data_IF_402640768939
#
_entry.id   IF_402640768939
#
_cell.length_a   1.000
_cell.length_b   1.000
_cell.length_c   1.000
_cell.angle_alpha   90.00
_cell.angle_beta   90.00
_cell.angle_gamma   90.00
#
_symmetry.space_group_name_H-M   'P 1'
#
loop_
_entity.id
_entity.type
_entity.pdbx_description
1 polymer ?
#
# COMPACT_ATOMS: atom_id res chain seq x y z
N UNK A 1 -21.53 -17.57 7.76
CA UNK A 1 -21.31 -17.13 6.78
C UNK A 1 -22.02 -17.98 5.87
N UNK A 2 -22.88 -17.13 5.42
CA UNK A 2 -23.36 -17.77 3.47
C UNK A 2 -21.87 -17.64 2.69
N UNK A 3 -22.12 -18.98 1.45
CA UNK A 3 -21.29 -19.37 0.66
C UNK A 3 -20.96 -18.13 0.24
N UNK A 4 -19.69 -18.24 -0.19
CA UNK A 4 -19.51 -16.77 -0.85
C UNK A 4 -19.80 -16.75 -2.28
N UNK A 5 -20.40 -16.12 -2.98
CA UNK A 5 -20.98 -16.00 -4.42
C UNK A 5 -19.59 -15.12 -4.89
N UNK A 6 -18.68 -15.83 -5.80
CA UNK A 6 -18.44 -15.14 -6.29
C UNK A 6 -18.66 -14.43 -8.21
N UNK A 7 -19.55 -15.68 -8.43
CA UNK A 7 -19.93 -15.55 -10.00
C UNK A 7 -20.65 -14.42 -10.48
N UNK A 8 -21.10 -13.50 -9.89
CA UNK A 8 -21.60 -12.01 -9.98
C UNK A 8 -20.52 -11.02 -10.34
N UNK A 9 -19.27 -11.20 -9.29
CA UNK A 9 -18.29 -10.52 -9.22
C UNK A 9 -17.18 -10.80 -10.28
N UNK A 10 -16.88 -12.06 -11.02
CA UNK A 10 -16.36 -12.55 -11.78
C UNK A 10 -17.06 -12.37 -13.28
N UNK A 11 -18.35 -11.63 -13.48
CA UNK A 11 -18.91 -11.82 -14.52
C UNK A 11 -18.92 -9.68 -14.73
N UNK A 12 -18.95 -8.79 -13.61
CA UNK A 12 -18.61 -7.72 -13.59
C UNK A 12 -17.07 -7.60 -14.12
N UNK A 13 -16.33 -8.16 -13.63
CA UNK A 13 -14.27 -7.96 -13.86
C UNK A 13 -14.17 -8.50 -15.35
N UNK A 14 -14.81 -9.44 -15.67
CA UNK A 14 -14.66 -10.08 -17.12
C UNK A 14 -15.64 -8.57 -18.10
N UNK A 15 -16.31 -7.92 -17.85
CA UNK A 15 -16.72 -6.98 -18.15
C UNK A 15 -17.38 -5.75 -17.51
N UNK A 16 -16.32 -4.94 -17.55
CA UNK A 16 -16.51 -4.18 -16.77
C UNK A 16 -16.87 -2.73 -17.43
N UNK A 17 -17.65 -1.95 -16.57
CA UNK A 17 -18.59 -0.57 -17.13
C UNK A 17 -17.23 0.39 -16.88
N UNK A 18 -17.46 1.33 -17.97
CA UNK A 18 -16.61 2.53 -18.11
C UNK A 18 -16.34 3.26 -16.83
N UNK A 19 -14.89 3.18 -16.43
CA UNK A 19 -14.85 3.80 -14.86
C UNK A 19 -13.70 5.52 -15.16
N UNK A 20 -13.53 6.26 -14.43
CA UNK A 20 -12.29 7.67 -14.23
C UNK A 20 -11.35 6.61 -13.93
N UNK A 21 -10.34 7.17 -14.12
CA UNK A 21 -8.84 6.71 -14.38
C UNK A 21 -8.44 7.09 -12.83
N UNK A 22 -7.80 6.25 -11.99
CA UNK A 22 -7.46 7.09 -10.55
C UNK A 22 -5.51 7.64 -10.01
N UNK A 23 -5.50 8.37 -9.89
CA UNK A 23 -4.10 9.29 -9.87
C UNK A 23 -3.52 9.03 -8.36
N UNK A 24 -2.14 8.35 -8.60
CA UNK A 24 -1.37 7.73 -7.67
C UNK A 24 -0.01 8.71 -7.52
N UNK A 25 0.28 8.92 -6.29
CA UNK A 25 1.13 9.59 -5.77
C UNK A 25 1.62 9.53 -4.13
N UNK A 26 3.00 10.26 -3.77
CA UNK A 26 4.17 10.75 -4.05
C UNK A 26 5.60 10.15 -4.79
N UNK A 27 5.66 8.95 -4.71
CA UNK A 27 6.87 8.40 -4.30
C UNK A 27 7.01 7.35 -5.40
N UNK A 28 8.59 7.25 -5.64
CA UNK A 28 9.35 6.26 -6.84
C UNK A 28 10.29 5.73 -6.00
N UNK A 29 11.17 4.69 -5.59
CA UNK A 29 12.10 4.27 -5.05
C UNK A 29 12.86 2.93 -6.07
N UNK A 30 13.64 3.15 -5.57
CA UNK A 30 14.78 2.08 -6.27
C UNK A 30 14.92 0.79 -4.91
N UNK A 31 14.94 -0.17 -5.29
CA UNK A 31 14.87 -1.26 -4.23
C UNK A 31 16.08 -2.55 -4.80
N UNK A 32 17.03 -2.08 -4.00
CA UNK A 32 18.58 -2.99 -4.14
C UNK A 32 18.17 -4.05 -3.44
N UNK A 33 17.86 -5.20 -3.58
CA UNK A 33 17.61 -6.19 -2.74
C UNK A 33 19.04 -6.88 -2.81
N UNK A 34 19.54 -7.37 -0.79
CA UNK A 34 20.17 -8.56 -1.04
C UNK A 34 20.28 -9.63 0.03
N UNK A 35 20.50 -10.41 -0.44
CA UNK A 35 19.90 -12.12 0.14
C UNK A 35 20.94 -12.71 1.11
N UNK A 36 20.92 -12.60 2.17
CA UNK A 36 21.34 -13.43 3.35
C UNK A 36 20.81 -15.00 3.94
N UNK A 37 21.25 -15.87 4.34
CA UNK A 37 20.57 -17.13 4.77
C UNK A 37 20.43 -16.75 6.27
N UNK A 38 21.68 -16.41 7.05
CA UNK A 38 21.26 -15.95 8.31
C UNK A 38 21.78 -14.14 8.57
N UNK A 39 21.29 -13.84 9.44
CA UNK A 39 21.22 -12.17 10.22
C UNK A 39 22.76 -12.50 10.48
N UNK A 40 22.84 -13.25 11.82
CA UNK A 40 24.09 -13.28 12.72
C UNK A 40 25.23 -13.77 12.28
N UNK A 41 25.07 -14.32 11.07
CA UNK A 41 26.14 -14.76 10.09
C UNK A 41 26.70 -13.31 9.43
N UNK A 42 25.50 -12.71 8.57
CA UNK A 42 26.04 -11.30 8.23
C UNK A 42 26.83 -10.81 8.99
N UNK A 43 25.92 -10.22 10.35
CA UNK A 43 26.40 -9.65 11.57
C UNK A 43 28.17 -9.77 11.79
N UNK A 44 28.47 -10.98 11.80
CA UNK A 44 29.64 -11.20 12.10
C UNK A 44 30.71 -11.44 10.95
N UNK A 45 30.65 -11.43 9.78
CA UNK A 45 31.27 -11.19 8.73
C UNK A 45 31.64 -9.38 8.73
N UNK A 46 30.42 -8.74 8.87
CA UNK A 46 30.72 -7.33 8.53
C UNK A 46 31.15 -7.02 9.79
N UNK A 47 31.19 -7.53 11.12
CA UNK A 47 32.50 -7.15 12.17
C UNK A 47 34.21 -7.41 11.44
N UNK A 48 33.71 -8.71 11.14
CA UNK A 48 35.59 -8.76 11.20
C UNK A 48 35.67 -8.14 9.70
N UNK A 49 35.46 -7.95 8.39
CA UNK A 49 35.56 -6.91 7.67
C UNK A 49 36.23 -5.82 8.19
N UNK A 50 35.36 -5.56 9.11
CA UNK A 50 35.38 -3.81 9.56
C UNK A 50 37.09 -3.71 10.97
N UNK A 51 36.95 -5.13 11.16
CA UNK A 51 38.07 -5.19 12.43
C UNK A 51 39.76 -5.40 11.51
N UNK A 52 39.42 -5.61 10.23
CA UNK A 52 40.40 -5.70 8.93
C UNK A 52 40.67 -4.51 8.03
N UNK A 53 39.65 -3.67 8.61
CA UNK A 53 39.90 -2.27 7.33
C UNK A 53 39.25 -2.42 6.47
N UNK A 54 38.46 -3.08 6.41
CA UNK A 54 37.25 -3.50 5.16
C UNK A 54 37.43 -4.55 4.28
N UNK A 55 36.59 -4.61 3.10
CA UNK A 55 36.78 -5.81 2.30
C UNK A 55 35.59 -6.01 1.79
N UNK A 56 35.11 -7.35 1.14
CA UNK A 56 34.03 -7.90 0.63
C UNK A 56 33.33 -8.66 0.73
N UNK A 57 32.13 -9.15 0.89
CA UNK A 57 31.36 -10.23 1.11
C UNK A 57 30.56 -10.99 -0.48
N UNK A 58 31.69 -11.71 -0.94
CA UNK A 58 31.39 -12.13 -2.08
C UNK A 58 30.14 -13.37 -2.39
N UNK A 59 29.22 -13.26 -3.68
CA UNK A 59 28.99 -14.44 -3.99
C UNK A 59 26.97 -14.14 -3.39
N UNK A 60 27.42 -13.32 -3.16
CA UNK A 60 25.68 -13.23 -2.38
C UNK A 60 24.75 -12.64 -3.65
N UNK A 61 23.40 -13.23 -3.31
CA UNK A 61 22.56 -12.75 -4.34
C UNK A 61 22.04 -11.53 -4.38
N UNK A 62 22.11 -10.65 -5.71
CA UNK A 62 21.59 -9.01 -5.73
C UNK A 62 20.59 -9.26 -6.74
N UNK A 63 19.69 -8.22 -6.64
CA UNK A 63 18.73 -8.00 -7.75
C UNK A 63 18.68 -6.49 -7.55
N UNK A 64 17.95 -5.44 -8.38
CA UNK A 64 17.34 -4.50 -8.09
C UNK A 64 15.28 -4.39 -8.38
N UNK A 65 15.01 -4.01 -8.20
CA UNK A 65 13.38 -3.32 -8.63
C UNK A 65 12.71 -2.34 -8.19
N UNK A 66 11.92 -1.65 -8.83
CA UNK A 66 11.23 -0.81 -8.84
C UNK A 66 10.42 -0.66 -7.30
N UNK A 67 10.45 0.09 -6.45
CA UNK A 67 9.75 0.18 -5.87
C UNK A 67 9.29 1.54 -5.23
N UNK A 68 8.58 1.95 -4.52
CA UNK A 68 7.44 3.43 -3.88
C UNK A 68 5.99 2.64 -4.00
N UNK A 69 5.25 2.65 -2.92
CA UNK A 69 3.83 2.54 -2.81
C UNK A 69 3.19 2.70 -4.11
N UNK A 70 3.40 4.00 -4.69
CA UNK A 70 2.62 4.80 -5.78
C UNK A 70 3.11 4.03 -6.90
N UNK A 71 4.68 3.63 -7.50
CA UNK A 71 4.53 3.09 -8.47
C UNK A 71 3.95 1.20 -8.58
N UNK A 72 3.92 0.77 -7.66
CA UNK A 72 3.86 -0.55 -6.93
C UNK A 72 2.29 -0.43 -7.33
N UNK A 73 1.74 0.53 -6.78
CA UNK A 73 0.25 0.83 -7.06
C UNK A 73 -0.64 0.83 -7.95
N UNK A 74 0.34 2.12 -8.90
CA UNK A 74 0.38 1.93 -10.34
C UNK A 74 0.47 0.84 -11.15
N UNK A 75 1.38 -0.11 -10.83
CA UNK A 75 1.75 -1.10 -11.51
C UNK A 75 0.82 -2.03 -11.54
N UNK A 76 0.15 -2.40 -10.40
CA UNK A 76 -1.36 -3.20 -9.97
C UNK A 76 -2.36 -2.88 -11.14
N UNK A 77 -2.76 -1.50 -10.48
CA UNK A 77 -4.02 -0.79 -11.26
C UNK A 77 -3.88 -1.26 -12.86
N UNK A 78 -2.74 -0.92 -13.37
CA UNK A 78 -2.67 -1.01 -14.80
C UNK A 78 -2.73 -2.54 -15.23
N UNK A 79 -2.03 -3.62 -14.70
CA UNK A 79 -2.60 -4.99 -14.38
C UNK A 79 -3.97 -5.57 -14.30
N UNK A 80 -5.10 -4.43 -13.98
CA UNK A 80 -6.25 -4.43 -13.53
C UNK A 80 -6.68 -4.05 -14.98
N UNK A 81 -6.19 -3.42 -15.86
CA UNK A 81 -6.86 -2.57 -17.05
C UNK A 81 -7.15 -1.24 -17.01
N UNK A 82 -6.57 -0.69 -15.91
CA UNK A 82 -7.10 0.63 -15.35
C UNK A 82 -5.63 1.81 -16.60
N UNK A 83 -5.72 2.79 -16.47
CA UNK A 83 -4.57 3.71 -17.28
C UNK A 83 -4.37 4.48 -15.72
N UNK A 84 -3.70 4.13 -14.97
CA UNK A 84 -3.94 5.17 -13.58
C UNK A 84 -2.43 6.65 -14.10
N UNK A 85 -2.77 7.71 -13.85
CA UNK A 85 -1.63 8.88 -14.02
C UNK A 85 -1.04 8.40 -12.59
N UNK A 86 0.31 8.71 -12.55
CA UNK A 86 1.58 8.67 -11.47
C UNK A 86 2.37 9.81 -11.60
N UNK A 87 2.36 10.23 -10.53
CA UNK A 87 3.00 11.65 -10.41
C UNK A 87 4.42 11.36 -9.26
N UNK A 88 5.72 11.63 -9.11
CA UNK A 88 6.51 11.33 -8.49
C UNK A 88 7.57 11.98 -8.68
N UNK A 89 8.82 12.44 -8.00
CA UNK A 89 9.95 13.17 -8.47
C UNK A 89 10.71 12.56 -8.28
N UNK A 90 12.26 12.27 -8.74
CA UNK A 90 13.31 11.39 -8.85
C UNK A 90 14.53 12.34 -9.44
N UNK A 91 15.19 12.00 -9.70
CA UNK A 91 16.73 12.44 -10.82
C UNK A 91 16.09 11.71 -12.43
N UNK A 92 17.31 12.14 -13.13
CA UNK A 92 17.47 11.71 -14.82
C UNK A 92 17.94 10.41 -14.52
N UNK A 93 18.69 9.87 -13.42
CA UNK A 93 19.25 8.44 -13.38
C UNK A 93 18.03 7.65 -12.89
N UNK A 94 17.17 7.91 -11.52
CA UNK A 94 16.03 7.64 -11.16
C UNK A 94 14.99 7.24 -12.73
N UNK A 95 14.54 8.12 -12.99
CA UNK A 95 13.86 8.05 -14.13
C UNK A 95 14.20 6.80 -15.81
N UNK A 96 15.37 6.75 -15.42
CA UNK A 96 16.07 5.45 -16.55
C UNK A 96 15.76 4.73 -15.88
N UNK A 97 16.51 4.02 -14.70
CA UNK A 97 15.54 3.03 -13.67
C UNK A 97 14.14 2.57 -13.62
N UNK A 98 13.20 3.66 -13.59
CA UNK A 98 11.90 3.85 -13.55
C UNK A 98 11.84 2.75 -14.84
N UNK A 99 11.92 3.42 -15.97
CA UNK A 99 11.45 3.13 -17.33
C UNK A 99 11.74 2.06 -17.67
N UNK A 100 12.58 1.51 -17.29
CA UNK A 100 13.89 0.13 -17.29
C UNK A 100 12.95 -1.14 -16.57
N UNK A 101 12.07 -0.86 -15.35
CA UNK A 101 11.92 -1.39 -14.34
C UNK A 101 10.38 -1.78 -14.46
N UNK A 102 9.37 -0.70 -14.72
CA UNK A 102 8.60 -0.59 -14.84
C UNK A 102 7.44 -0.96 -16.13
N UNK A 103 6.28 -1.47 -16.10
CA UNK A 103 5.89 -2.14 -17.22
C UNK A 103 5.84 -0.98 -18.16
N UNK A 104 6.32 -1.18 -19.40
CA UNK A 104 6.41 -0.12 -20.59
C UNK A 104 5.14 0.54 -21.03
N UNK A 105 3.74 0.29 -20.44
CA UNK A 105 2.75 0.83 -20.48
C UNK A 105 2.27 2.19 -19.60
N UNK A 106 3.04 2.00 -18.66
CA UNK A 106 3.26 3.06 -17.51
C UNK A 106 3.47 4.57 -17.93
N UNK A 107 2.67 5.56 -18.29
CA UNK A 107 2.83 6.91 -18.06
C UNK A 107 3.31 7.86 -17.06
N UNK A 108 4.76 7.87 -17.76
CA UNK A 108 5.68 8.44 -17.25
C UNK A 108 5.87 10.01 -17.11
N UNK A 109 4.76 10.85 -17.95
CA UNK A 109 4.73 12.14 -18.48
C UNK A 109 4.92 13.39 -17.51
N UNK A 110 4.28 12.54 -16.42
CA UNK A 110 4.23 13.30 -14.62
C UNK A 110 5.03 12.50 -13.53
N UNK A 111 6.21 12.32 -14.02
CA UNK A 111 6.92 11.90 -13.38
C UNK A 111 8.78 12.45 -13.36
N UNK A 112 9.01 13.87 -12.92
CA UNK A 112 9.77 14.97 -12.57
C UNK A 112 10.97 14.35 -12.43
N UNK A 113 11.89 15.34 -12.92
CA UNK A 113 13.46 15.02 -13.36
C UNK A 113 14.24 15.83 -12.81
N UNK A 114 13.79 16.42 -12.08
CA UNK A 114 14.95 17.97 -10.84
C UNK A 114 14.76 17.25 -9.70
N UNK A 115 14.30 16.69 -9.15
CA UNK A 115 14.66 15.75 -7.75
C UNK A 115 16.10 15.15 -7.69
N UNK A 116 15.68 14.25 -6.41
CA UNK A 116 17.16 13.46 -5.90
C UNK A 116 16.12 11.67 -6.12
N UNK A 117 16.72 10.88 -6.07
CA UNK A 117 16.44 8.97 -6.53
C UNK A 117 16.27 9.18 -5.20
N UNK A 118 15.01 8.37 -4.64
CA UNK A 118 14.64 7.52 -3.58
C UNK A 118 15.03 6.10 -3.37
N UNK A 119 15.92 5.49 -2.49
CA UNK A 119 16.14 4.37 -2.60
C UNK A 119 16.40 3.30 -1.42
N UNK A 120 16.44 2.06 -1.35
CA UNK A 120 15.83 1.75 -0.13
C UNK A 120 17.40 0.75 -0.88
N UNK A 121 18.29 0.09 0.30
CA UNK A 121 18.59 -1.65 0.33
C UNK A 121 17.89 -2.16 1.23
N UNK A 122 17.50 -3.38 0.77
CA UNK A 122 16.25 -4.41 1.19
C UNK A 122 17.20 -5.73 1.77
N UNK A 123 17.69 -5.97 2.99
CA UNK A 123 18.06 -7.21 3.26
C UNK A 123 17.01 -8.45 3.31
N UNK A 124 17.06 -8.85 2.69
CA UNK A 124 16.34 -10.32 2.83
C UNK A 124 17.38 -11.50 3.67
N UNK A 125 16.79 -11.70 4.67
CA UNK A 125 17.49 -12.98 5.73
C UNK A 125 16.27 -13.64 6.83
N UNK A 126 17.27 -14.50 7.53
CA UNK A 126 16.65 -15.21 7.94
C UNK A 126 17.04 -14.53 9.89
N UNK A 127 16.21 -14.73 10.73
CA UNK A 127 16.29 -14.17 12.08
C UNK A 127 15.70 -15.15 13.24
N UNK A 128 16.27 -15.87 13.74
CA UNK A 128 15.83 -16.74 14.97
C UNK A 128 14.59 -17.63 14.02
N UNK A 129 15.04 -18.33 12.91
CA UNK A 129 14.14 -19.19 12.14
C UNK A 129 13.26 -18.76 11.21
N UNK A 130 12.88 -17.19 11.50
CA UNK A 130 11.99 -16.07 11.17
C UNK A 130 12.39 -15.65 9.21
N UNK A 131 11.53 -15.58 8.34
CA UNK A 131 12.24 -14.39 7.44
C UNK A 131 11.50 -13.24 7.79
N UNK A 132 13.00 -12.25 7.50
CA UNK A 132 12.90 -10.85 7.72
C UNK A 132 13.40 -10.13 6.64
N UNK A 133 12.78 -8.68 6.85
CA UNK A 133 13.36 -8.26 5.83
C UNK A 133 13.86 -6.32 6.30
N UNK A 134 14.93 -6.57 5.97
CA UNK A 134 15.71 -5.22 6.76
C UNK A 134 15.95 -4.01 5.78
N UNK A 135 15.37 -3.13 5.82
CA UNK A 135 15.39 -1.98 4.94
C UNK A 135 16.08 -0.60 5.26
N UNK A 136 16.92 -0.06 4.92
CA UNK A 136 17.83 0.90 4.95
C UNK A 136 17.64 1.64 3.33
N UNK A 137 17.02 2.93 4.04
CA UNK A 137 16.22 3.90 3.10
C UNK A 137 16.78 5.04 3.08
N UNK A 138 17.38 5.68 1.67
CA UNK A 138 17.48 7.10 1.17
C UNK A 138 16.25 7.96 0.64
N UNK A 139 15.51 8.49 1.77
CA UNK A 139 13.88 8.92 1.20
C UNK A 139 14.10 9.94 0.02
N UNK A 140 15.23 10.45 -0.36
CA UNK A 140 15.29 11.35 -1.82
C UNK A 140 14.41 12.83 -1.87
N UNK A 141 13.68 12.38 -2.70
CA UNK A 141 12.80 13.47 -3.25
C UNK A 141 11.44 13.07 -2.69
N UNK A 142 10.95 11.77 -1.86
CA UNK A 142 9.68 11.31 -1.60
C UNK A 142 9.61 11.86 -0.01
N UNK A 143 10.24 12.39 0.44
CA UNK A 143 10.94 13.11 1.68
C UNK A 143 10.45 14.54 2.12
N UNK A 144 10.12 15.35 1.02
CA UNK A 144 9.78 16.62 1.11
C UNK A 144 8.90 17.29 -0.19
N UNK A 145 8.69 16.26 -1.02
CA UNK A 145 7.57 16.26 -1.69
C UNK A 145 6.48 17.19 -1.81
N UNK A 146 5.89 18.42 -2.21
CA UNK A 146 4.83 19.26 -1.65
C UNK A 146 3.84 19.12 -2.67
N UNK A 147 2.70 19.94 -1.94
CA UNK A 147 1.60 20.59 -3.23
C UNK A 147 2.53 21.68 -4.56
N UNK A 148 3.71 22.42 -4.03
CA UNK A 148 4.33 23.49 -4.56
C UNK A 148 5.18 23.20 -5.75
N UNK A 149 5.84 21.52 -5.72
CA UNK A 149 6.13 20.72 -6.82
C UNK A 149 4.97 20.42 -8.39
N UNK A 150 3.72 20.45 -7.87
CA UNK A 150 3.21 20.01 -8.86
C UNK A 150 3.01 20.89 -9.88
N UNK A 151 2.92 20.61 -11.24
CA UNK A 151 2.78 21.50 -12.53
C UNK A 151 0.97 21.52 -12.85
N UNK A 152 0.92 22.33 -13.81
CA UNK A 152 0.03 22.73 -14.28
C UNK A 152 -0.90 21.59 -14.64
N UNK A 153 -0.32 20.51 -15.21
CA UNK A 153 -0.33 19.38 -16.61
C UNK A 153 -0.86 18.51 -15.26
N UNK A 154 -0.01 18.84 -13.95
CA UNK A 154 -0.59 17.57 -13.01
C UNK A 154 -1.80 17.49 -12.06
N UNK A 155 -2.03 19.10 -11.67
CA UNK A 155 -3.43 19.65 -11.09
C UNK A 155 -4.16 19.22 -12.21
N UNK A 156 -4.44 18.92 -13.74
CA UNK A 156 -5.12 18.99 -14.52
C UNK A 156 -5.43 17.68 -14.74
N UNK A 157 -4.80 16.88 -14.66
CA UNK A 157 -5.21 15.48 -14.44
C UNK A 157 -5.66 14.88 -13.04
N UNK A 158 -4.89 15.23 -12.03
CA UNK A 158 -5.87 14.93 -10.60
C UNK A 158 -7.12 15.38 -10.44
N UNK A 159 -7.99 16.97 -11.03
CA UNK A 159 -8.86 17.17 -11.33
C UNK A 159 -9.78 16.48 -12.09
N UNK A 160 -9.23 15.54 -13.19
CA UNK A 160 -10.22 15.01 -13.68
C UNK A 160 -10.19 13.61 -13.26
N UNK A 161 -9.85 12.98 -12.85
CA UNK A 161 -9.21 11.83 -12.25
C UNK A 161 -10.81 11.14 -11.43
N UNK A 162 -11.16 9.87 -11.31
CA UNK A 162 -12.22 9.37 -10.47
C UNK A 162 -11.86 9.24 -8.96
N UNK A 163 -10.48 9.04 -8.43
CA UNK A 163 -9.89 8.89 -7.20
C UNK A 163 -8.18 9.69 -7.23
N UNK A 164 -7.92 10.08 -6.29
CA UNK A 164 -6.56 10.63 -5.95
C UNK A 164 -6.53 10.37 -4.90
N UNK A 165 -5.50 8.99 -5.02
CA UNK A 165 -4.58 8.02 -3.97
C UNK A 165 -3.29 8.89 -3.68
N UNK A 166 -3.29 9.01 -2.18
CA UNK A 166 -1.77 9.56 -1.30
C UNK A 166 -1.19 8.24 -0.82
N UNK A 167 -0.30 7.71 -1.16
CA UNK A 167 0.03 6.89 -0.59
C UNK A 167 1.81 6.49 -0.10
N UNK A 168 2.12 6.06 0.98
CA UNK A 168 3.88 5.90 1.58
C UNK A 168 3.69 7.43 2.09
N UNK A 169 2.84 7.98 2.54
CA UNK A 169 3.41 9.54 3.40
C UNK A 169 3.83 9.32 4.35
N UNK A 170 4.48 8.35 5.14
CA UNK A 170 5.53 8.06 6.39
C UNK A 170 6.61 8.76 6.01
N UNK A 171 7.25 8.74 5.06
CA UNK A 171 8.53 9.10 4.09
C UNK A 171 8.38 10.36 4.11
N UNK A 172 7.14 11.14 3.73
CA UNK A 172 7.24 12.59 3.58
C UNK A 172 6.93 13.54 4.50
N UNK A 173 7.89 14.61 4.96
CA UNK A 173 7.88 15.10 6.12
C UNK A 173 6.77 16.64 6.01
N UNK A 174 6.85 16.64 4.77
CA UNK A 174 5.13 17.91 4.46
C UNK A 174 3.81 16.85 3.76
N UNK A 175 4.23 15.77 4.24
CA UNK A 175 2.64 14.68 3.74
C UNK A 175 1.63 15.26 3.99
N UNK A 176 1.47 15.67 5.34
CA UNK A 176 -0.24 15.98 5.97
C UNK A 176 -0.06 17.53 5.18
N UNK A 177 0.64 18.24 4.78
CA UNK A 177 0.38 19.66 4.29
C UNK A 177 -0.20 19.44 2.72
N UNK A 178 0.61 18.51 2.03
CA UNK A 178 0.30 17.98 0.89
C UNK A 178 -0.54 17.38 0.40
N UNK A 179 -1.15 16.15 1.41
CA UNK A 179 -2.86 15.53 1.82
C UNK A 179 -3.45 16.76 2.03
N UNK A 180 -3.75 17.43 2.87
CA UNK A 180 -4.27 18.84 2.83
C UNK A 180 -4.77 19.62 1.84
N UNK A 181 -3.58 20.15 1.21
CA UNK A 181 -3.97 21.00 0.04
C UNK A 181 -4.33 20.41 -1.09
N UNK A 182 -4.14 19.18 -1.43
CA UNK A 182 -4.50 18.03 -2.41
C UNK A 182 -6.03 17.65 -2.52
N UNK A 183 -6.60 17.01 -1.18
CA UNK A 183 -8.08 16.62 -0.51
C UNK A 183 -8.82 17.85 -0.83
N UNK A 184 -8.45 19.39 -0.22
CA UNK A 184 -9.19 20.34 -0.10
C UNK A 184 -9.70 21.13 -1.85
N UNK A 185 -8.37 20.92 -2.80
CA UNK A 185 -8.47 21.21 -3.92
C UNK A 185 -9.33 20.35 -4.68
N UNK A 186 -9.58 19.13 -4.19
CA UNK A 186 -10.38 18.38 -4.79
C UNK A 186 -11.63 18.12 -4.82
N UNK A 187 -12.13 18.20 -3.06
CA UNK A 187 -13.47 18.67 -2.65
C UNK A 187 -13.86 20.02 -2.99
N UNK A 188 -12.82 21.10 -3.64
CA UNK A 188 -14.01 22.34 -4.24
C UNK A 188 -14.18 22.44 -5.63
N UNK A 189 -13.07 21.27 -6.33
CA UNK A 189 -13.07 21.39 -7.81
C UNK A 189 -13.32 19.87 -8.34
N UNK A 190 -13.59 19.21 -7.74
CA UNK A 190 -13.57 17.67 -8.48
C UNK A 190 -14.77 17.19 -7.76
N UNK A 191 -15.37 16.04 -8.20
CA UNK A 191 -16.18 15.05 -7.81
C UNK A 191 -15.31 13.64 -7.01
N UNK A 192 -13.77 13.56 -7.40
CA UNK A 192 -13.21 12.51 -7.73
C UNK A 192 -12.73 11.66 -5.92
N UNK A 193 -12.80 10.63 -5.54
CA UNK A 193 -12.83 9.85 -4.12
C UNK A 193 -11.62 10.79 -3.58
N UNK A 194 -11.22 10.47 -2.51
CA UNK A 194 -9.72 10.83 -1.76
C UNK A 194 -9.31 9.76 -1.01
N UNK A 195 -8.21 9.06 -1.11
CA UNK A 195 -7.68 7.70 -0.62
C UNK A 195 -6.23 7.95 -0.15
N UNK A 196 -6.11 7.30 0.77
CA UNK A 196 -4.69 7.59 1.85
C UNK A 196 -4.38 6.47 2.18
N UNK A 197 -3.39 6.05 2.64
CA UNK A 197 -2.02 5.07 3.15
C UNK A 197 -1.42 5.97 3.08
N UNK A 198 -0.98 5.65 4.64
CA UNK A 198 0.18 6.36 5.41
C UNK A 198 1.52 5.60 5.02
N UNK A 199 1.54 4.31 4.81
CA UNK A 199 2.59 3.43 5.05
C UNK A 199 3.17 2.90 6.50
N UNK A 200 4.22 2.37 7.01
CA UNK A 200 4.38 2.32 8.20
C UNK A 200 5.09 3.20 8.86
N UNK A 201 4.28 4.08 9.86
CA UNK A 201 4.90 5.23 10.24
C UNK A 201 5.62 4.56 11.30
N UNK A 202 6.13 3.21 11.57
CA UNK A 202 7.73 3.58 12.89
C UNK A 202 8.66 4.23 12.80
N UNK A 203 9.17 3.83 11.34
CA UNK A 203 10.34 4.89 11.43
C UNK A 203 10.24 6.59 11.71
N UNK A 204 8.78 7.11 11.62
CA UNK A 204 8.43 8.25 11.33
C UNK A 204 7.74 8.73 12.25
N UNK A 205 7.14 8.26 13.53
CA UNK A 205 5.59 8.14 13.92
C UNK A 205 5.32 9.62 14.51
N UNK A 206 6.04 10.91 14.09
CA UNK A 206 5.97 12.21 14.47
C UNK A 206 4.72 12.54 13.75
N UNK A 207 4.47 11.65 12.34
CA UNK A 207 3.95 12.48 10.98
C UNK A 207 2.31 12.21 11.37
N UNK A 208 2.04 11.16 12.17
CA UNK A 208 0.73 10.61 12.28
C UNK A 208 -0.15 11.95 13.35
N UNK A 209 0.05 12.40 14.66
CA UNK A 209 -0.69 13.23 14.97
C UNK A 209 -0.82 14.46 13.86
N UNK A 210 -0.08 14.56 12.91
CA UNK A 210 0.00 15.97 11.83
C UNK A 210 -1.42 15.42 10.91
N UNK A 211 -0.98 14.07 10.25
CA UNK A 211 -2.04 13.72 9.03
C UNK A 211 -3.37 13.51 10.29
N UNK A 212 -3.15 12.82 11.32
CA UNK A 212 -5.01 13.26 11.93
C UNK A 212 -5.41 13.92 12.50
N UNK A 213 -4.76 15.11 12.84
CA UNK A 213 -5.54 16.54 12.74
C UNK A 213 -5.76 17.42 11.85
N UNK A 214 -4.42 17.23 10.51
CA UNK A 214 -4.63 18.14 9.06
C UNK A 214 -6.10 17.32 7.97
N UNK A 215 -5.53 15.93 8.28
CA UNK A 215 -6.48 15.27 7.21
C UNK A 215 -7.51 14.28 7.86
N UNK A 216 -7.29 13.51 8.72
CA UNK A 216 -8.20 12.41 8.87
C UNK A 216 -9.42 13.26 9.52
N UNK A 217 -9.27 13.84 10.35
CA UNK A 217 -10.34 14.80 11.32
C UNK A 217 -10.62 15.83 10.56
N UNK A 218 -10.89 16.02 9.53
CA UNK A 218 -11.36 17.15 8.62
C UNK A 218 -12.33 17.34 7.79
N UNK A 219 -13.05 16.16 7.51
CA UNK A 219 -13.68 15.60 6.03
C UNK A 219 -13.40 15.66 4.64
N UNK A 220 -12.03 15.90 5.13
CA UNK A 220 -10.80 15.66 3.64
C UNK A 220 -10.97 14.53 2.78
N UNK A 221 -10.94 13.69 3.76
CA UNK A 221 -10.94 12.53 3.30
C UNK A 221 -11.91 11.33 3.15
N UNK A 222 -12.34 10.81 1.78
CA UNK A 222 -13.31 9.41 1.76
C UNK A 222 -12.64 8.38 2.22
N UNK A 223 -11.74 8.13 1.99
CA UNK A 223 -11.07 6.52 1.95
C UNK A 223 -9.78 6.29 3.00
N UNK A 224 -9.87 5.77 4.09
CA UNK A 224 -8.28 5.56 4.66
C UNK A 224 -8.48 4.24 4.56
N UNK A 225 -7.34 3.51 4.10
CA UNK A 225 -6.60 2.10 3.86
C UNK A 225 -5.46 2.30 4.97
N UNK A 226 -5.86 1.43 6.17
CA UNK A 226 -4.44 0.68 6.87
C UNK A 226 -4.69 -0.82 7.28
N UNK A 227 -3.50 -1.13 7.46
CA UNK A 227 -2.78 -2.64 8.01
C UNK A 227 -3.17 -2.68 9.66
N UNK A 228 -2.65 -3.60 9.95
CA UNK A 228 -2.93 -3.53 11.77
C UNK A 228 -2.17 -2.67 12.56
N UNK A 229 -0.31 -2.50 12.12
CA UNK A 229 0.18 -1.75 12.29
C UNK A 229 -0.20 -0.18 12.25
N UNK A 230 -0.50 0.68 11.17
CA UNK A 230 -0.91 1.66 11.35
C UNK A 230 -2.15 2.18 12.13
N UNK A 231 -3.12 0.96 12.09
CA UNK A 231 -4.22 1.21 13.25
C UNK A 231 -3.81 1.71 14.36
N UNK A 232 -2.82 0.64 14.85
CA UNK A 232 -2.01 1.02 15.88
C UNK A 232 -1.82 2.43 16.36
N UNK A 233 -1.24 2.98 15.44
CA UNK A 233 -0.78 4.28 15.49
C UNK A 233 -1.46 5.38 15.34
N UNK A 234 -2.76 4.97 14.61
CA UNK A 234 -3.61 6.20 14.43
C UNK A 234 -4.91 6.04 15.92
N UNK A 235 -4.69 5.20 16.02
CA UNK A 235 -5.39 4.77 17.56
C UNK A 235 -5.11 5.54 18.56
N UNK A 236 -4.09 4.91 18.67
CA UNK A 236 -3.05 5.44 19.42
C UNK A 236 -2.94 6.86 19.69
N UNK A 237 -2.85 8.01 18.52
CA UNK A 237 -2.85 9.01 18.57
C UNK A 237 -4.18 9.65 19.00
N UNK A 238 -5.49 8.98 18.51
CA UNK A 238 -6.33 9.70 18.74
C UNK A 238 -7.33 9.58 20.27
N UNK A 239 -6.63 8.28 20.88
CA UNK A 239 -7.07 8.02 22.24
C UNK A 239 -5.93 8.15 23.41
N UNK A 240 -4.53 8.38 22.89
CA UNK A 240 -3.45 8.82 24.33
C UNK A 240 -2.93 7.71 24.94
N UNK A 241 -3.67 6.33 24.24
CA UNK A 241 -3.75 5.10 25.11
C UNK A 241 -2.65 4.10 24.32
N UNK A 242 -1.18 4.58 24.45
CA UNK A 242 -0.41 3.94 23.72
C UNK A 242 -0.06 2.23 24.22
N UNK A 243 -0.71 2.08 25.62
CA UNK A 243 -0.37 0.74 26.23
C UNK A 243 -1.24 -0.33 25.49
N UNK A 244 -2.17 0.36 25.20
CA UNK A 244 -3.53 -0.46 24.58
C UNK A 244 -3.02 -0.82 22.72
N UNK A 245 -2.40 -0.16 22.37
CA UNK A 245 -2.94 0.47 21.36
C UNK A 245 -1.28 0.10 20.21
N UNK A 246 0.00 -0.47 21.52
CA UNK A 246 1.13 -0.56 20.95
C UNK A 246 1.69 -2.03 20.22
N UNK A 247 2.18 -2.71 19.48
CA UNK A 247 2.41 -3.84 18.89
C UNK A 247 1.11 -4.75 18.07
N UNK A 248 0.26 -3.68 17.45
CA UNK A 248 -1.15 -3.92 17.36
C UNK A 248 -0.98 -5.43 16.68
N UNK A 249 -0.10 -5.80 15.62
CA UNK A 249 -0.17 -7.19 14.54
C UNK A 249 0.34 -8.25 15.63
N UNK A 250 0.40 -8.20 16.94
CA UNK A 250 0.42 -9.56 17.92
C UNK A 250 -0.81 -9.28 18.81
N UNK A 251 -1.83 -8.65 18.08
CA UNK A 251 -3.45 -8.34 19.15
C UNK A 251 -4.57 -8.46 18.52
N UNK A 252 -4.53 -9.20 17.42
CA UNK A 252 -5.44 -9.71 16.23
C UNK A 252 -6.77 -9.29 16.91
N UNK A 253 -7.41 -9.75 18.23
CA UNK A 253 -8.49 -8.95 18.75
C UNK A 253 -8.69 -7.86 19.13
N UNK A 254 -7.70 -6.84 18.47
CA UNK A 254 -7.50 -5.78 18.61
C UNK A 254 -8.07 -4.62 17.12
N UNK A 255 -7.58 -5.44 16.22
CA UNK A 255 -7.79 -4.98 14.87
C UNK A 255 -8.43 -3.89 14.30
N UNK A 256 -9.85 -4.78 14.96
CA UNK A 256 -11.52 -4.49 13.90
C UNK A 256 -11.55 -3.07 15.28
N UNK A 257 -11.49 -3.39 16.36
CA UNK A 257 -11.97 -2.68 17.36
C UNK A 257 -10.94 -1.14 17.02
N UNK A 258 -10.03 -1.13 16.82
CA UNK A 258 -8.88 -0.03 16.50
C UNK A 258 -9.58 0.93 15.04
N UNK A 259 -9.98 -0.24 13.41
CA UNK A 259 -10.54 0.24 12.91
C UNK A 259 -11.36 0.85 13.46
N UNK A 260 -12.74 0.32 13.75
CA UNK A 260 -13.82 0.75 14.32
C UNK A 260 -14.33 2.07 15.03
N UNK A 261 -12.31 2.40 15.63
CA UNK A 261 -12.97 3.27 16.58
C UNK A 261 -11.86 4.44 15.88
N UNK A 262 -11.25 4.42 14.82
CA UNK A 262 -11.00 5.34 13.66
C UNK A 262 -12.06 5.79 13.00
N UNK A 263 -12.84 5.07 12.91
CA UNK A 263 -13.94 5.21 11.78
C UNK A 263 -14.82 6.12 12.60
N UNK A 264 -15.06 5.77 13.81
CA UNK A 264 -16.14 6.46 14.81
C UNK A 264 -15.82 7.62 15.18
N UNK A 265 -14.78 8.01 15.24
CA UNK A 265 -13.86 9.10 15.79
C UNK A 265 -13.72 10.16 14.47
N UNK A 266 -13.66 9.97 13.36
CA UNK A 266 -13.33 10.67 12.00
C UNK A 266 -14.35 10.70 11.16
N UNK A 267 -15.07 10.02 11.02
CA UNK A 267 -16.38 10.06 10.27
C UNK A 267 -15.96 9.37 8.81
N UNK A 268 -15.01 8.80 8.70
CA UNK A 268 -14.04 8.51 7.13
C UNK A 268 -13.64 6.86 7.36
N UNK A 269 -14.36 6.60 5.79
CA UNK A 269 -14.40 5.04 5.87
C UNK A 269 -13.06 4.34 5.76
N UNK A 270 -12.74 3.71 6.45
CA UNK A 270 -11.66 2.46 7.36
C UNK A 270 -11.69 1.79 6.09
N UNK A 271 -11.02 1.29 5.57
CA UNK A 271 -10.79 0.36 4.52
C UNK A 271 -8.98 -0.93 5.49
N UNK A 272 -9.16 -2.02 6.50
CA UNK A 272 -8.49 -2.32 6.79
C UNK A 272 -8.36 -3.66 5.95
N UNK A 273 -6.78 -3.85 5.74
CA UNK A 273 -6.16 -5.43 5.75
C UNK A 273 -5.17 -5.90 6.50
N UNK A 274 -5.34 -7.24 6.60
CA UNK A 274 -4.48 -8.03 7.30
C UNK A 274 -4.11 -9.81 6.58
N UNK A 275 -3.03 -10.11 6.45
CA UNK A 275 -2.63 -11.55 6.07
C UNK A 275 -4.15 -12.33 6.54
N UNK A 276 -5.11 -11.90 7.61
CA UNK A 276 -5.85 -12.89 7.64
C UNK A 276 -7.66 -12.50 7.52
N UNK A 277 -7.73 -11.06 7.79
CA UNK A 277 -9.18 -10.90 6.91
C UNK A 277 -8.95 -9.56 6.57
N UNK A 278 -10.02 -9.21 5.82
CA UNK A 278 -10.35 -7.28 5.60
C UNK A 278 -11.47 -6.88 5.81
N UNK A 279 -11.37 -5.68 5.95
CA UNK A 279 -12.94 -5.42 6.76
C UNK A 279 -13.34 -4.01 6.06
N UNK A 280 -14.65 -3.17 5.63
CA UNK A 280 -14.69 -2.02 5.83
C UNK A 280 -15.67 -1.87 6.50
N UNK A 281 -15.81 -0.32 7.09
CA UNK A 281 -16.16 0.31 8.36
C UNK A 281 -16.55 1.69 7.50
N UNK A 282 -17.88 2.24 7.60
CA UNK A 282 -18.57 3.45 6.89
C UNK A 282 -19.97 3.50 7.97
N UNK A 283 -19.53 4.71 8.80
CA UNK A 283 -20.87 4.85 9.84
C UNK A 283 -21.18 3.60 10.35
N UNK A 284 -22.12 2.93 10.35
CA UNK A 284 -22.82 1.83 11.08
C UNK A 284 -22.82 0.66 10.35
N UNK A 285 -22.26 0.76 9.49
CA UNK A 285 -22.14 -0.60 8.23
C UNK A 285 -20.30 -0.97 8.48
N UNK A 286 -20.67 -2.01 8.79
CA UNK A 286 -19.46 -2.85 9.19
C UNK A 286 -19.05 -4.49 7.60
N UNK A 287 -18.87 -4.56 7.18
CA UNK A 287 -18.30 -5.03 6.18
C UNK A 287 -16.75 -6.08 6.60
N UNK A 288 -16.90 -7.24 6.84
CA UNK A 288 -15.88 -8.41 6.87
C UNK A 288 -15.48 -9.45 6.22
N UNK A 289 -14.57 -9.87 5.49
CA UNK A 289 -13.84 -11.06 4.73
C UNK A 289 -12.94 -11.52 4.84
N UNK A 290 -12.96 -12.68 5.24
CA UNK A 290 -11.28 -13.52 5.22
C UNK A 290 -10.36 -13.69 4.03
N UNK A 291 -9.29 -13.63 4.26
CA UNK A 291 -8.52 -13.41 3.20
C UNK A 291 -8.51 -15.06 2.55
N UNK A 292 -7.94 -14.73 1.55
CA UNK A 292 -7.24 -16.57 1.07
C UNK A 292 -6.46 -16.96 1.53
N UNK A 293 -6.04 -18.37 1.26
CA UNK A 293 -4.86 -19.18 1.57
C UNK A 293 -3.85 -19.01 0.79
N UNK A 294 -2.52 -18.81 0.80
CA UNK A 294 -2.11 -18.77 0.03
C UNK A 294 -0.23 -19.06 0.46
N UNK A 295 0.43 -19.49 -0.49
CA UNK A 295 1.81 -19.44 -0.16
C UNK A 295 2.00 -18.53 -0.48
N UNK A 296 3.23 -17.57 0.36
CA UNK A 296 3.77 -16.40 0.29
C UNK A 296 5.06 -16.65 -0.19
N UNK A 297 5.04 -15.92 -1.49
CA UNK A 297 6.82 -15.96 -1.44
C UNK A 297 7.54 -14.62 -1.63
N UNK A 298 6.90 -13.41 -2.12
CA UNK A 298 6.65 -12.11 -1.71
C UNK A 298 6.03 -11.18 -0.55
N UNK A 299 6.63 -10.48 0.06
CA UNK A 299 5.31 -9.93 1.20
C UNK A 299 5.85 -8.48 0.81
N UNK A 300 6.65 -8.00 0.36
CA UNK A 300 6.65 -6.44 0.00
C UNK A 300 6.03 -5.77 -1.47
N UNK A 301 4.69 -5.25 -1.07
CA UNK A 301 4.12 -4.72 -2.19
C UNK A 301 2.68 -5.36 -2.08
N UNK A 302 2.55 -6.45 -0.79
CA UNK A 302 1.07 -6.75 -1.09
C UNK A 302 0.12 -5.97 -0.48
N UNK A 303 0.57 -4.59 0.17
CA UNK A 303 -0.42 -3.63 0.67
C UNK A 303 -0.96 -3.28 -0.81
N UNK A 304 0.10 -2.33 -1.29
CA UNK A 304 -0.54 -2.18 -2.28
C UNK A 304 -0.92 -3.26 -3.54
N UNK A 305 -0.55 -3.86 -3.87
CA UNK A 305 -1.62 -4.82 -4.82
C UNK A 305 -3.19 -5.01 -4.15
N UNK A 306 -3.30 -5.04 -2.42
CA UNK A 306 -4.36 -5.09 -2.19
C UNK A 306 -5.22 -3.57 -2.06
N UNK A 307 -4.28 -2.03 -1.82
CA UNK A 307 -4.89 -0.97 -2.40
C UNK A 307 -5.35 -0.80 -3.94
N UNK A 308 -4.78 -1.31 -4.61
CA UNK A 308 -5.34 -1.27 -6.17
C UNK A 308 -6.28 -2.23 -6.53
N UNK A 309 -6.55 -3.57 -6.14
CA UNK A 309 -7.67 -3.94 -6.04
C UNK A 309 -9.18 -3.28 -5.42
N UNK A 310 -8.84 -2.41 -4.10
CA UNK A 310 -9.90 -1.56 -2.80
C UNK A 310 -10.18 -0.62 -3.95
N UNK A 311 -9.18 0.27 -4.71
CA UNK A 311 -9.07 1.26 -5.36
C UNK A 311 -10.51 0.79 -6.77
N UNK A 312 -9.58 -0.01 -7.70
CA UNK A 312 -10.33 -0.06 -8.59
C UNK A 312 -11.78 -1.14 -8.58
N UNK A 313 -11.98 -2.05 -6.99
CA UNK A 313 -13.75 -1.81 -7.02
C UNK A 313 -14.09 -0.71 -6.32
N UNK A 314 -13.66 0.04 -5.82
CA UNK A 314 -14.40 1.47 -5.48
C UNK A 314 -14.71 2.12 -7.07
N UNK A 315 -13.93 2.39 -7.47
CA UNK A 315 -14.08 3.17 -9.22
C UNK A 315 -15.05 2.21 -9.66
N UNK A 316 -15.36 0.86 -9.69
CA UNK A 316 -16.26 0.10 -10.18
C UNK A 316 -17.70 0.43 -9.34
N UNK A 317 -18.00 1.15 -8.08
CA UNK A 317 -18.93 1.29 -7.26
C UNK A 317 -19.25 -0.25 -6.84
N UNK A 318 -18.60 -1.35 -6.48
CA UNK A 318 -18.79 -2.53 -5.81
C UNK A 318 -19.36 -2.42 -4.56
N UNK A 319 -20.36 -3.92 -4.18
CA UNK A 319 -20.25 -3.72 -2.92
C UNK A 319 -19.33 -4.15 -2.27
N UNK A 320 -19.33 -3.83 -0.55
CA UNK A 320 -18.17 -3.49 0.23
C UNK A 320 -17.94 -5.24 0.01
N UNK A 321 -18.59 -6.22 0.29
CA UNK A 321 -18.11 -7.72 -0.03
C UNK A 321 -17.62 -8.29 -0.88
N UNK A 322 -18.20 -7.61 -2.40
CA UNK A 322 -17.07 -7.76 -3.32
C UNK A 322 -15.84 -7.34 -3.99
N UNK A 323 -15.76 -6.16 -3.32
CA UNK A 323 -14.72 -5.07 -3.17
C UNK A 323 -13.49 -5.74 -2.40
N UNK A 324 -13.89 -5.98 -1.22
CA UNK A 324 -13.00 -6.57 -0.11
C UNK A 324 -12.42 -8.12 -1.06
N UNK A 325 -13.10 -9.09 -1.55
CA UNK A 325 -13.11 -9.96 -2.20
C UNK A 325 -11.90 -10.02 -3.18
N UNK A 326 -12.29 -8.72 -4.62
CA UNK A 326 -11.41 -8.45 -5.18
C UNK A 326 -10.39 -8.57 -4.81
N UNK A 327 -10.06 -6.99 -3.43
CA UNK A 327 -8.57 -6.79 -2.82
C UNK A 327 -7.81 -7.98 -2.31
N UNK A 328 -8.54 -8.59 -1.54
CA UNK A 328 -7.85 -10.16 -1.29
C UNK A 328 -7.44 -10.97 -2.34
N UNK A 329 -8.33 -11.13 -3.39
CA UNK A 329 -7.45 -11.28 -4.57
C UNK A 329 -6.27 -11.42 -5.28
N UNK A 330 -6.19 -9.99 -5.49
CA UNK A 330 -5.37 -8.92 -5.77
C UNK A 330 -4.07 -9.64 -5.17
N UNK A 331 -4.35 -8.91 -4.04
CA UNK A 331 -3.15 -9.74 -3.11
C UNK A 331 -3.01 -10.95 -2.64
N UNK A 332 -3.46 -11.57 -2.52
CA UNK A 332 -3.27 -13.20 -2.20
C UNK A 332 -2.57 -13.39 -3.62
N UNK A 333 -2.93 -13.24 -4.97
CA UNK A 333 -2.63 -13.98 -5.97
C UNK A 333 -0.83 -13.33 -6.34
N UNK A 334 -0.45 -11.66 -6.08
CA UNK A 334 0.64 -11.17 -5.90
C UNK A 334 1.26 -11.90 -4.94
N UNK A 335 1.18 -12.16 -3.78
CA UNK A 335 1.76 -12.56 -2.76
C UNK A 335 2.09 -13.66 -3.26
N UNK A 336 1.38 -14.86 -3.63
CA UNK A 336 1.71 -16.24 -4.43
C UNK A 336 2.65 -15.83 -5.53
N UNK A 337 3.37 -15.00 -6.44
CA UNK A 337 3.92 -14.74 -7.40
C UNK A 337 5.07 -14.95 -7.15
N UNK A 338 6.03 -15.45 -7.45
CA UNK A 338 7.88 -15.94 -6.95
C UNK A 338 8.48 -14.73 -7.95
N UNK A 339 8.21 -13.63 -9.02
CA UNK A 339 8.61 -13.00 -9.55
C UNK A 339 8.21 -11.72 -8.89
N UNK A 340 6.90 -11.43 -8.14
CA UNK A 340 6.29 -10.47 -7.54
C UNK A 340 5.54 -10.06 -8.84
N UNK A 341 4.75 -10.51 -9.73
CA UNK A 341 3.80 -10.22 -10.99
C UNK A 341 2.62 -9.74 -10.08
N UNK A 342 1.63 -8.80 -10.55
CA UNK A 342 0.52 -8.28 -10.28
C UNK A 342 -0.20 -9.32 -11.06
N UNK A 343 -1.95 -10.04 -10.76
CA UNK A 343 -2.12 -10.61 -11.37
C UNK A 343 -3.09 -9.42 -12.28
N UNK A 344 -3.42 -10.67 -13.48
CA UNK A 344 -4.58 -9.78 -14.47
C UNK A 344 -5.86 -10.03 -14.03
N UNK A 345 -6.89 -9.49 -14.80
CA UNK A 345 -8.55 -10.15 -14.25
C UNK A 345 -9.28 -11.15 -14.62
N UNK A 346 -8.12 -11.94 -15.57
CA UNK A 346 -8.26 -13.18 -15.92
C UNK A 346 -7.81 -14.03 -14.75
N UNK A 347 -6.62 -13.78 -14.53
CA UNK A 347 -6.25 -14.52 -13.52
C UNK A 347 -6.87 -14.40 -12.07
N UNK A 348 -7.25 -13.53 -11.97
CA UNK A 348 -8.35 -12.99 -10.53
C UNK A 348 -9.96 -13.93 -10.98
N UNK A 349 -10.53 -13.63 -12.05
CA UNK A 349 -11.61 -14.32 -12.52
C UNK A 349 -11.53 -15.82 -12.24
N UNK A 350 -10.46 -16.71 -12.78
CA UNK A 350 -9.97 -18.44 -12.88
C UNK A 350 -9.74 -18.37 -11.46
N UNK A 351 -8.99 -18.18 -10.62
CA UNK A 351 -8.99 -18.05 -9.12
C UNK A 351 -9.89 -18.17 -8.50
N UNK A 352 -11.11 -16.97 -8.63
CA UNK A 352 -12.48 -17.18 -7.86
C UNK A 352 -13.38 -18.11 -8.16
N UNK A 353 -13.09 -18.03 -9.54
CA UNK A 353 -13.95 -19.57 -9.94
C UNK A 353 -13.69 -21.01 -9.17
N UNK A 354 -12.44 -21.14 -9.02
CA UNK A 354 -11.65 -22.49 -8.90
C UNK A 354 -12.27 -22.36 -7.07
N UNK A 355 -12.93 -21.50 -6.49
CA UNK A 355 -13.41 -21.52 -4.92
C UNK A 355 -12.45 -21.32 -4.12
N UNK A 356 -11.22 -20.64 -3.96
CA UNK A 356 -10.37 -20.89 -3.04
C UNK A 356 -10.73 -20.66 -1.69
N UNK A 357 -9.86 -21.50 -1.11
CA UNK A 357 -9.69 -21.98 0.36
C UNK A 357 -9.95 -20.43 1.24
N UNK A 358 -10.47 -20.16 1.90
CA UNK A 358 -10.14 -19.11 3.06
C UNK A 358 -9.45 -19.29 3.92
N UNK A 359 -8.86 -18.14 5.08
CA UNK A 359 -8.21 -17.95 5.89
C UNK A 359 -8.82 -19.00 7.04
N UNK A 360 -8.16 -19.93 7.27
CA UNK A 360 -8.86 -20.34 8.54
C UNK A 360 -9.02 -19.68 10.35
N UNK A 361 -7.58 -18.78 9.99
CA UNK A 361 -7.60 -17.58 11.08
C UNK A 361 -8.62 -16.79 11.14
N UNK A 362 -8.70 -16.09 9.59
CA UNK A 362 -9.16 -14.96 9.55
C UNK A 362 -10.87 -15.33 9.89
N UNK A 363 -11.50 -16.64 9.41
CA UNK A 363 -12.46 -16.91 9.33
C UNK A 363 -12.84 -17.41 10.96
N UNK A 364 -12.06 -17.69 12.23
CA UNK A 364 -11.97 -17.80 13.09
C UNK A 364 -12.21 -16.40 14.47
N UNK A 365 -11.55 -15.52 13.33
CA UNK A 365 -10.89 -13.74 14.22
C UNK A 365 -12.87 -13.19 13.92
N UNK A 366 -12.91 -13.60 13.14
CA UNK A 366 -14.49 -12.84 12.37
C UNK A 366 -15.37 -13.20 13.11
N UNK A 367 -15.80 -14.75 13.83
CA UNK A 367 -16.72 -15.17 14.50
C UNK A 367 -16.36 -14.75 16.27
N UNK A 368 -15.59 -14.53 16.54
CA UNK A 368 -15.18 -14.32 18.02
C UNK A 368 -15.33 -12.51 18.26
N UNK A 369 -15.41 -11.76 16.91
CA UNK A 369 -15.73 -10.08 16.75
C UNK A 369 -17.61 -9.66 16.47
#
# INVERSE_FOLDING_TARGET
MSELDYARLTSVLLNPPLVKYPVVLPDFFVDHFVVYDSLEFLIDELKRLAEQGGGNLLNNKQFIRKGGNAVNTVSALLSLGLNPGLIATTDNYGASLLKALADPSVDLSHVHTDGRLSSTVSIETKYKNRKVNLMISDSGSASEFSFSELTSEDLDIIKGCGLLALVNLNHNLKGADLAHDLFQMIKDTSSALTFMDLGDPSGNPQIVPQHVERVIKRDLLDILSVNENEVGWIAQTLTGDRERWKNMPAKPELWLVGAKLIADETGVRVDFHSPHYSATISGDDVCAVPTFVAESHVVCGAGDAWNAGDIYGTLLNLPYQDRLILANAVATLYVSSISATHPKISDIAEFLESSPPLSVDGTKLLKVQ
#
